data_IF_226238023576
#
_entry.id   IF_226238023576
#
_cell.length_a   1.000
_cell.length_b   1.000
_cell.length_c   1.000
_cell.angle_alpha   90.00
_cell.angle_beta   90.00
_cell.angle_gamma   90.00
#
_symmetry.space_group_name_H-M   'P 1'
#
loop_
_entity.id
_entity.type
_entity.pdbx_description
1 polymer ?
#
# COMPACT_ATOMS: atom_id res chain seq x y z
N UNK A 1 10.01 -22.85 -14.47
CA UNK A 1 9.00 -23.74 -13.02
C UNK A 1 7.90 -22.92 -13.09
N UNK A 2 6.48 -23.41 -13.15
CA UNK A 2 5.50 -22.77 -12.94
C UNK A 2 4.82 -22.22 -11.51
N UNK A 3 4.37 -21.27 -11.09
CA UNK A 3 3.59 -21.46 -9.82
C UNK A 3 3.22 -22.19 -9.06
N UNK A 4 2.34 -23.30 -9.35
CA UNK A 4 1.71 -24.53 -9.15
C UNK A 4 3.34 -25.41 -8.94
N UNK A 5 4.17 -25.42 -9.77
CA UNK A 5 5.16 -26.40 -9.15
C UNK A 5 6.27 -25.88 -8.21
N UNK A 6 6.20 -24.92 -8.19
CA UNK A 6 7.00 -24.01 -6.27
C UNK A 6 6.18 -23.87 -5.18
N UNK A 7 4.89 -23.62 -5.15
CA UNK A 7 3.96 -24.18 -4.25
C UNK A 7 4.70 -25.80 -4.03
N UNK A 8 3.94 -26.72 -4.84
CA UNK A 8 4.38 -27.92 -3.95
C UNK A 8 5.84 -28.44 -3.50
N UNK A 9 6.72 -28.00 -4.31
CA UNK A 9 8.24 -27.64 -3.70
C UNK A 9 8.24 -27.21 -2.36
N UNK A 10 7.73 -25.96 -2.15
CA UNK A 10 7.97 -24.69 -1.01
C UNK A 10 7.02 -26.29 0.17
N UNK A 11 5.76 -26.85 -0.36
CA UNK A 11 5.36 -27.55 1.02
C UNK A 11 6.32 -28.90 1.25
N UNK A 12 6.92 -29.83 0.15
CA UNK A 12 7.78 -30.76 0.33
C UNK A 12 8.92 -30.07 1.54
N UNK A 13 9.68 -29.04 0.78
CA UNK A 13 10.67 -28.65 1.96
C UNK A 13 10.24 -28.40 3.33
N UNK A 14 8.71 -27.53 3.09
CA UNK A 14 8.32 -27.34 4.78
C UNK A 14 8.73 -28.49 5.69
N UNK A 15 7.80 -29.63 4.74
CA UNK A 15 7.82 -31.24 5.31
C UNK A 15 9.04 -31.77 6.16
N UNK A 16 10.29 -31.34 5.41
CA UNK A 16 11.17 -32.19 4.99
C UNK A 16 12.18 -31.49 5.94
N UNK A 17 11.98 -29.76 5.95
CA UNK A 17 12.81 -28.79 6.60
C UNK A 17 12.99 -28.88 8.13
N UNK A 18 13.95 -28.78 8.56
CA UNK A 18 14.69 -28.77 10.38
C UNK A 18 14.47 -27.43 10.68
N UNK A 19 14.22 -27.40 12.11
CA UNK A 19 13.86 -26.32 12.98
C UNK A 19 14.31 -24.73 12.65
N UNK A 20 15.30 -24.56 11.72
CA UNK A 20 16.39 -23.63 11.51
C UNK A 20 15.83 -23.07 9.90
N UNK A 21 15.50 -23.60 9.25
CA UNK A 21 14.78 -23.68 8.02
C UNK A 21 13.38 -22.85 8.04
N UNK A 22 12.65 -23.51 9.00
CA UNK A 22 11.13 -23.63 8.96
C UNK A 22 11.47 -22.10 9.70
N UNK A 23 11.89 -21.59 10.74
CA UNK A 23 11.85 -20.48 11.69
C UNK A 23 12.22 -19.26 10.14
N UNK A 24 13.14 -19.33 9.45
CA UNK A 24 13.52 -18.48 8.45
C UNK A 24 12.36 -18.25 7.75
N UNK A 25 11.75 -19.84 7.08
CA UNK A 25 10.79 -19.35 5.86
C UNK A 25 9.48 -18.62 6.59
N UNK A 26 9.30 -18.92 8.19
CA UNK A 26 8.13 -18.59 8.74
C UNK A 26 8.55 -17.02 9.21
N UNK A 27 9.78 -16.43 9.11
CA UNK A 27 9.82 -15.40 9.45
C UNK A 27 9.98 -14.44 7.68
N UNK A 28 10.22 -14.99 6.77
CA UNK A 28 10.10 -14.47 5.94
C UNK A 28 8.44 -14.00 5.23
N UNK A 29 7.61 -15.73 5.19
CA UNK A 29 6.33 -15.25 5.11
C UNK A 29 5.39 -14.99 6.29
N UNK A 30 5.70 -13.97 7.26
CA UNK A 30 5.45 -13.42 8.11
C UNK A 30 5.73 -12.24 7.66
N UNK A 31 6.68 -11.27 7.16
CA UNK A 31 6.43 -10.34 6.65
C UNK A 31 6.00 -9.75 5.71
N UNK A 32 6.11 -10.89 4.96
CA UNK A 32 4.75 -11.19 3.73
C UNK A 32 3.30 -10.73 3.70
N UNK A 33 3.03 -11.51 4.83
CA UNK A 33 2.02 -11.75 5.59
C UNK A 33 1.51 -10.09 6.36
N UNK A 34 2.52 -9.71 7.37
CA UNK A 34 2.30 -8.40 7.88
C UNK A 34 1.65 -7.06 7.11
N UNK A 35 0.20 -7.36 6.72
CA UNK A 35 0.26 -5.75 6.23
C UNK A 35 0.78 -4.85 6.44
N UNK A 36 1.18 -4.32 5.79
CA UNK A 36 2.09 -2.88 6.10
C UNK A 36 1.09 -1.62 5.91
N UNK A 37 0.43 -1.68 7.27
CA UNK A 37 -0.48 -0.59 7.04
C UNK A 37 0.25 0.58 7.62
N UNK A 38 1.70 0.43 7.13
CA UNK A 38 2.89 1.66 7.84
C UNK A 38 2.76 2.83 7.00
N UNK A 39 1.94 2.14 5.78
CA UNK A 39 2.07 3.98 4.92
C UNK A 39 1.69 4.81 5.45
N UNK A 40 2.33 6.03 6.07
CA UNK A 40 2.29 6.93 6.16
C UNK A 40 0.84 7.81 6.36
N UNK A 41 -0.32 7.22 7.52
CA UNK A 41 -1.80 7.75 6.75
C UNK A 41 -2.63 6.84 7.56
N UNK A 42 -3.77 6.55 8.01
CA UNK A 42 -4.98 6.25 8.93
C UNK A 42 -5.32 5.80 7.29
N UNK A 43 -5.91 4.53 7.33
CA UNK A 43 -6.68 3.33 6.83
C UNK A 43 -8.07 4.41 5.83
N UNK A 44 -8.24 4.79 4.76
CA UNK A 44 -9.46 5.53 4.39
C UNK A 44 -10.65 4.63 3.96
N UNK A 45 -11.84 4.73 4.13
CA UNK A 45 -12.93 3.63 3.90
C UNK A 45 -13.11 3.95 2.39
N UNK A 46 -13.62 2.82 2.54
CA UNK A 46 -14.12 3.15 0.22
C UNK A 46 -15.50 4.19 0.13
N UNK A 47 -15.85 4.43 1.66
CA UNK A 47 -16.84 5.34 1.09
C UNK A 47 -16.14 6.83 1.38
N UNK A 48 -15.36 6.77 2.73
CA UNK A 48 -13.95 8.22 2.63
C UNK A 48 -13.95 8.48 0.93
N UNK A 49 -13.01 7.34 0.14
CA UNK A 49 -12.12 7.48 -1.22
C UNK A 49 -13.62 7.89 -2.41
N UNK A 50 -14.76 7.46 -2.21
CA UNK A 50 -15.81 7.41 -3.11
C UNK A 50 -15.94 9.04 -3.07
N UNK A 51 -16.30 9.67 -1.89
CA UNK A 51 -16.71 11.05 -1.35
C UNK A 51 -15.18 11.77 -1.99
N UNK A 52 -14.18 11.62 -1.37
CA UNK A 52 -12.93 12.18 -1.71
C UNK A 52 -12.59 12.64 -3.50
N UNK A 53 -12.81 11.49 -4.46
CA UNK A 53 -12.96 11.47 -5.36
C UNK A 53 -13.86 12.40 -6.07
N UNK A 54 -15.05 12.46 -5.65
CA UNK A 54 -16.58 13.63 -6.19
C UNK A 54 -15.98 14.83 -6.31
N UNK A 55 -15.95 15.22 -4.91
CA UNK A 55 -15.18 16.74 -4.48
C UNK A 55 -13.75 16.55 -5.16
N UNK A 56 -13.14 16.16 -5.16
CA UNK A 56 -12.12 16.36 -6.67
C UNK A 56 -12.60 16.77 -8.13
N UNK A 57 -13.44 15.95 -8.66
CA UNK A 57 -13.81 15.98 -9.60
C UNK A 57 -14.85 17.45 -9.79
N UNK A 58 -15.39 17.57 -8.76
CA UNK A 58 -15.98 18.92 -8.45
C UNK A 58 -15.70 20.39 -8.24
N UNK A 59 -13.80 20.12 -7.81
CA UNK A 59 -13.34 21.40 -7.53
C UNK A 59 -12.69 21.43 -8.88
N UNK A 60 -12.39 20.51 -9.80
CA UNK A 60 -11.60 20.84 -11.17
C UNK A 60 -12.46 21.17 -12.05
N UNK A 61 -13.52 20.64 -11.94
CA UNK A 61 -14.65 21.17 -12.59
C UNK A 61 -15.25 23.30 -12.32
N UNK A 62 -15.05 23.08 -11.56
CA UNK A 62 -15.13 24.20 -10.91
C UNK A 62 -13.96 25.36 -10.91
N UNK A 63 -13.13 25.15 -11.99
CA UNK A 63 -11.67 26.02 -12.14
C UNK A 63 -10.85 25.99 -11.38
N UNK A 64 -11.36 25.49 -9.52
CA UNK A 64 -10.81 26.07 -8.62
C UNK A 64 -9.32 24.84 -8.29
N UNK A 65 -8.21 25.34 -9.22
CA UNK A 65 -6.49 24.91 -9.47
C UNK A 65 -5.89 25.98 -8.90
N UNK A 66 -5.35 25.72 -7.65
CA UNK A 66 -4.18 26.65 -6.92
C UNK A 66 -2.85 26.46 -8.03
N UNK A 67 -2.43 27.70 -8.40
CA UNK A 67 -0.82 27.56 -9.36
C UNK A 67 -0.28 26.93 -8.46
N UNK A 68 1.16 26.63 -8.76
CA UNK A 68 1.78 27.22 -8.14
C UNK A 68 2.27 28.40 -7.90
N UNK A 69 2.23 29.26 -8.85
CA UNK A 69 2.14 30.84 -8.57
C UNK A 69 1.47 31.55 -7.72
N UNK A 70 -0.22 30.85 -7.50
CA UNK A 70 -1.07 31.19 -6.37
C UNK A 70 -0.06 30.95 -5.07
N UNK A 71 0.25 29.98 -4.65
CA UNK A 71 1.28 29.55 -3.80
C UNK A 71 2.07 30.06 -3.10
N UNK A 72 2.71 30.41 -4.32
CA UNK A 72 4.42 31.13 -4.07
C UNK A 72 3.62 32.99 -3.22
N UNK A 73 2.40 33.58 -3.98
CA UNK A 73 2.01 34.74 -3.45
C UNK A 73 1.56 35.22 -2.48
N UNK A 74 0.53 33.47 -2.19
CA UNK A 74 0.01 33.50 -0.70
C UNK A 74 1.40 33.47 0.67
N UNK A 75 2.53 32.55 0.32
CA UNK A 75 3.57 32.46 1.45
C UNK A 75 4.45 34.01 1.35
N UNK A 76 4.48 35.13 0.65
CA UNK A 76 4.67 36.34 0.56
C UNK A 76 3.78 36.92 1.12
N UNK A 77 2.84 37.12 1.76
CA UNK A 77 1.83 37.52 2.14
C UNK A 77 1.92 37.22 3.53
N UNK A 78 2.37 36.30 4.25
CA UNK A 78 2.65 35.68 5.49
C UNK A 78 3.94 36.17 6.57
#
# INVERSE_FOLDING_TARGET
MSTTQIREELKDYIKLGDSRLLKILHSVAKEYSSEDFTKKGNPMSVNTLKKRVTEAKARIKAGSFTTQEDLEMEMEKW
#
